data_IF_010557640547
#
_entry.id   IF_010557640547
#
_cell.length_a   1.000
_cell.length_b   1.000
_cell.length_c   1.000
_cell.angle_alpha   90.00
_cell.angle_beta   90.00
_cell.angle_gamma   90.00
#
_symmetry.space_group_name_H-M   'P 1'
#
loop_
_entity.id
_entity.type
_entity.pdbx_description
1 polymer ?
#
# COMPACT_ATOMS: atom_id res chain seq x y z
N UNK A 1 20.63 2.89 -5.68
CA UNK A 1 18.75 2.86 -6.13
C UNK A 1 17.98 3.28 -4.74
N UNK A 2 18.28 3.27 -3.50
CA UNK A 2 18.12 3.98 -2.09
C UNK A 2 18.38 5.29 -2.22
N UNK A 3 19.39 5.60 -2.41
CA UNK A 3 20.10 7.18 -2.24
C UNK A 3 19.42 7.98 -3.60
N UNK A 4 19.10 7.57 -4.52
CA UNK A 4 18.04 8.26 -5.80
C UNK A 4 16.64 8.14 -5.68
N UNK A 5 16.29 7.33 -5.14
CA UNK A 5 14.70 7.59 -4.50
C UNK A 5 14.44 8.50 -3.60
N UNK A 6 15.49 8.37 -2.45
CA UNK A 6 15.58 9.93 -1.49
C UNK A 6 15.56 11.00 -2.09
N UNK A 7 16.80 11.17 -2.93
CA UNK A 7 17.10 12.49 -3.40
C UNK A 7 15.95 12.93 -4.03
N UNK A 8 15.32 12.07 -5.48
CA UNK A 8 14.49 12.60 -5.95
C UNK A 8 12.95 12.58 -5.33
N UNK A 9 12.78 11.85 -4.43
CA UNK A 9 11.69 12.42 -3.45
C UNK A 9 11.36 13.67 -2.55
N UNK A 10 13.14 13.71 -1.75
CA UNK A 10 13.52 15.13 -1.08
C UNK A 10 12.90 16.53 -2.05
N UNK A 11 13.49 16.48 -3.51
CA UNK A 11 13.22 17.65 -3.91
C UNK A 11 12.11 17.74 -4.39
N UNK A 12 11.53 16.50 -4.91
CA UNK A 12 10.01 16.85 -4.94
C UNK A 12 8.95 17.27 -3.85
N UNK A 13 9.47 17.17 -2.58
CA UNK A 13 8.54 16.92 -1.47
C UNK A 13 9.03 18.45 -0.67
N UNK A 14 10.15 18.83 -0.57
CA UNK A 14 10.75 19.96 -0.54
C UNK A 14 11.31 19.80 0.69
N UNK A 15 11.45 18.49 1.94
CA UNK A 15 11.81 18.20 2.92
C UNK A 15 12.58 16.75 2.51
N UNK A 16 12.98 16.27 3.77
CA UNK A 16 14.34 15.32 3.55
C UNK A 16 13.36 13.86 3.80
N UNK A 17 13.44 12.50 2.77
CA UNK A 17 13.26 11.62 2.71
C UNK A 17 14.11 10.69 2.74
N UNK A 18 13.82 9.46 3.97
CA UNK A 18 14.99 8.43 3.36
C UNK A 18 14.15 7.27 3.24
N UNK A 19 14.97 6.02 2.52
CA UNK A 19 14.09 5.20 2.10
C UNK A 19 15.43 3.70 2.37
N UNK A 20 15.10 2.47 3.37
CA UNK A 20 15.24 1.57 3.06
C UNK A 20 15.60 0.76 1.47
N UNK A 21 16.82 0.02 1.35
CA UNK A 21 16.78 -0.82 0.16
C UNK A 21 17.66 -2.36 0.49
N UNK A 22 16.44 -3.07 0.28
CA UNK A 22 17.14 -4.55 0.29
C UNK A 22 17.62 -5.42 -0.75
N UNK A 23 18.29 -5.86 -0.79
CA UNK A 23 18.19 -7.08 -1.52
C UNK A 23 17.60 -8.66 -1.68
N UNK A 24 16.35 -8.86 -2.78
CA UNK A 24 15.64 -10.06 -2.66
C UNK A 24 16.21 -11.68 -3.87
N UNK A 25 16.75 -12.05 -3.44
CA UNK A 25 17.65 -13.21 -4.41
C UNK A 25 16.38 -14.52 -4.55
N UNK A 26 16.29 -14.27 -6.00
CA UNK A 26 14.53 -14.84 -6.45
C UNK A 26 15.33 -15.68 -7.43
N UNK A 27 16.25 -17.14 -7.74
CA UNK A 27 16.76 -17.85 -8.76
C UNK A 27 15.53 -18.11 -9.96
N UNK A 28 14.56 -18.17 -9.82
CA UNK A 28 13.77 -19.14 -10.55
C UNK A 28 12.48 -17.95 -10.98
N UNK A 29 11.94 -17.68 -12.05
CA UNK A 29 10.90 -17.35 -12.33
C UNK A 29 9.54 -17.16 -11.57
N UNK A 30 9.48 -18.72 -11.01
CA UNK A 30 8.29 -18.86 -10.34
C UNK A 30 8.43 -17.95 -8.74
N UNK A 31 10.28 -18.41 -8.49
CA UNK A 31 9.86 -16.88 -7.04
C UNK A 31 9.63 -15.73 -7.08
N UNK A 32 9.77 -15.06 -8.53
CA UNK A 32 9.53 -13.97 -8.72
C UNK A 32 8.48 -13.91 -8.59
N UNK A 33 7.76 -14.79 -9.42
CA UNK A 33 5.99 -14.56 -9.48
C UNK A 33 4.95 -14.70 -8.17
N UNK A 34 5.72 -15.67 -7.23
CA UNK A 34 5.15 -15.38 -5.74
C UNK A 34 5.73 -14.34 -4.67
N UNK A 35 7.06 -13.65 -5.24
CA UNK A 35 7.35 -12.50 -4.50
C UNK A 35 6.09 -11.24 -4.55
N UNK A 36 5.88 -11.00 -6.02
CA UNK A 36 5.04 -9.91 -6.50
C UNK A 36 3.62 -10.77 -6.02
N UNK A 37 2.77 -11.43 -5.68
CA UNK A 37 1.42 -12.11 -5.29
C UNK A 37 2.03 -11.69 -3.73
N UNK A 38 2.78 -11.69 -3.20
CA UNK A 38 2.64 -12.09 -1.42
C UNK A 38 2.93 -10.38 -1.45
N UNK A 39 3.87 -9.64 -2.08
CA UNK A 39 3.56 -8.05 -2.03
C UNK A 39 2.04 -7.48 -1.85
N UNK A 40 1.67 -7.90 -3.22
CA UNK A 40 0.40 -7.66 -3.90
C UNK A 40 -0.80 -7.74 -2.47
N UNK A 41 -0.88 -9.32 -1.66
CA UNK A 41 -1.76 -9.67 -0.61
C UNK A 41 -1.19 -8.30 0.49
N UNK A 42 0.11 -8.34 0.38
CA UNK A 42 0.62 -7.83 1.61
C UNK A 42 0.41 -5.84 1.74
N UNK A 43 0.02 -5.53 0.33
CA UNK A 43 -0.82 -4.12 0.46
C UNK A 43 -1.98 -4.11 0.56
N UNK A 44 -2.33 -4.93 0.15
CA UNK A 44 -4.05 -5.08 0.13
C UNK A 44 -4.52 -5.21 2.13
N UNK A 45 -4.04 -6.20 2.38
CA UNK A 45 -3.58 -5.48 3.84
C UNK A 45 -3.29 -5.12 4.68
N UNK A 46 -2.37 -4.29 4.39
CA UNK A 46 -1.54 -2.60 4.55
C UNK A 46 -2.99 -1.50 4.53
N UNK A 47 -3.94 -1.67 2.97
CA UNK A 47 -4.47 -0.53 2.77
C UNK A 47 -5.98 -0.85 3.48
N UNK A 48 -6.31 -1.94 3.97
CA UNK A 48 -7.48 -1.94 4.76
C UNK A 48 -7.36 -1.61 6.21
N UNK A 49 -6.10 -1.77 6.75
CA UNK A 49 -5.50 -1.76 7.74
C UNK A 49 -4.90 0.24 8.20
N UNK A 50 -4.72 0.53 7.06
CA UNK A 50 -4.56 1.89 6.67
C UNK A 50 -5.72 2.65 6.79
N UNK A 51 -7.18 2.41 6.35
CA UNK A 51 -8.12 2.81 6.24
C UNK A 51 -8.87 2.73 7.25
N UNK A 52 -8.87 1.57 7.95
CA UNK A 52 -9.72 1.48 9.34
C UNK A 52 -8.86 2.56 10.32
N UNK A 53 -7.21 2.72 10.67
CA UNK A 53 -7.07 3.24 11.75
C UNK A 53 -6.79 4.92 11.62
N UNK A 54 -6.55 5.33 10.09
CA UNK A 54 -6.77 6.98 9.68
C UNK A 54 -8.43 7.47 10.02
N UNK A 55 -9.54 6.36 9.60
CA UNK A 55 -10.85 6.69 10.04
C UNK A 55 -11.00 7.07 11.17
N UNK A 56 -10.22 5.73 12.61
CA UNK A 56 -10.25 6.11 13.97
C UNK A 56 -9.36 7.39 14.72
N UNK A 57 -8.82 7.42 14.04
CA UNK A 57 -7.86 8.77 14.16
C UNK A 57 -8.52 9.96 14.23
N UNK A 58 -9.25 10.23 12.68
CA UNK A 58 -10.24 11.56 12.57
C UNK A 58 -11.47 11.07 13.26
N UNK A 59 -11.79 10.16 13.63
CA UNK A 59 -12.93 10.04 14.52
C UNK A 59 -12.48 10.57 16.03
N UNK A 60 -11.18 11.06 16.32
CA UNK A 60 -10.86 11.32 17.82
C UNK A 60 -10.23 10.00 18.21
N UNK A 61 -9.71 9.11 18.05
CA UNK A 61 -9.55 8.00 18.45
C UNK A 61 -7.64 8.56 18.64
N UNK A 62 -6.70 8.08 20.16
CA UNK A 62 -5.59 8.01 20.31
C UNK A 62 -4.67 6.91 19.28
N UNK A 63 -3.39 7.40 19.08
CA UNK A 63 -2.56 6.62 18.35
C UNK A 63 -2.39 4.97 18.68
N UNK A 64 -2.39 4.92 20.00
CA UNK A 64 -2.65 3.61 20.94
C UNK A 64 -4.05 3.07 20.85
N UNK A 65 -4.86 3.59 21.32
CA UNK A 65 -6.38 3.14 21.00
C UNK A 65 -6.48 2.63 19.68
N UNK A 66 -6.50 3.12 18.92
CA UNK A 66 -6.93 3.08 17.42
C UNK A 66 -6.00 1.91 16.85
N UNK A 67 -4.73 1.83 16.98
CA UNK A 67 -3.86 0.60 17.00
C UNK A 67 -4.51 -0.74 17.77
N UNK A 68 -4.79 -0.81 19.32
CA UNK A 68 -5.19 -1.80 19.90
C UNK A 68 -6.61 -2.04 19.22
N UNK A 69 -7.53 -1.23 18.74
CA UNK A 69 -9.19 -1.57 18.22
C UNK A 69 -8.67 -2.26 16.67
N UNK A 70 -7.59 -1.75 16.02
CA UNK A 70 -7.28 -3.04 15.08
C UNK A 70 -6.91 -3.93 14.88
N UNK A 71 -6.20 -4.35 16.06
CA UNK A 71 -4.82 -5.43 16.37
C UNK A 71 -5.82 -6.80 15.92
N UNK A 72 -6.58 -6.99 16.77
CA UNK A 72 -7.43 -8.40 17.10
C UNK A 72 -8.32 -8.61 15.96
N UNK A 73 -8.96 -7.37 15.43
CA UNK A 73 -10.02 -7.76 14.31
C UNK A 73 -9.59 -9.05 12.78
N UNK A 74 -10.63 -9.58 12.81
CA UNK A 74 -10.60 -10.15 11.23
C UNK A 74 -10.55 -9.30 9.69
N UNK A 75 -10.25 -9.84 9.23
CA UNK A 75 -10.70 -8.99 7.20
C UNK A 75 -12.09 -8.53 7.34
N UNK A 76 -13.35 -9.38 7.68
CA UNK A 76 -14.67 -9.15 7.78
C UNK A 76 -14.69 -7.91 8.58
N UNK A 77 -14.60 -8.49 10.24
CA UNK A 77 -14.71 -7.02 10.94
C UNK A 77 -14.30 -5.75 10.55
N UNK A 78 -12.86 -5.61 10.29
CA UNK A 78 -12.43 -4.61 9.33
C UNK A 78 -13.48 -3.88 8.25
N UNK A 79 -13.87 -4.73 7.82
CA UNK A 79 -14.41 -3.95 6.45
C UNK A 79 -15.92 -3.63 7.24
N UNK A 80 -16.45 -4.32 8.17
CA UNK A 80 -17.67 -3.57 8.69
C UNK A 80 -17.27 -2.57 9.74
N UNK A 81 -16.54 -2.23 10.60
CA UNK A 81 -16.12 -1.13 11.03
C UNK A 81 -15.86 0.15 9.79
N UNK A 82 -15.20 -0.43 8.92
CA UNK A 82 -15.40 0.42 7.82
C UNK A 82 -16.79 1.07 7.47
N UNK A 83 -17.26 0.57 6.74
CA UNK A 83 -18.65 0.54 6.75
C UNK A 83 -19.36 0.92 7.75
N UNK A 84 -19.76 0.72 9.24
CA UNK A 84 -20.37 1.33 10.03
C UNK A 84 -19.69 2.52 10.02
N UNK A 85 -18.73 2.99 10.72
CA UNK A 85 -18.22 4.33 11.03
C UNK A 85 -18.33 5.17 9.93
N UNK A 86 -18.03 5.08 8.56
CA UNK A 86 -17.30 6.29 7.93
C UNK A 86 -18.72 5.95 6.43
N UNK A 87 -19.16 4.56 6.38
CA UNK A 87 -19.75 4.48 5.44
C UNK A 87 -18.84 4.22 3.89
N UNK A 88 -17.74 3.39 4.15
CA UNK A 88 -16.90 3.65 3.10
C UNK A 88 -16.73 1.97 2.50
N UNK A 89 -17.20 1.27 1.70
CA UNK A 89 -17.22 0.12 1.33
C UNK A 89 -15.68 -0.16 1.04
N UNK A 90 -14.82 -0.91 1.41
CA UNK A 90 -13.53 -0.92 0.60
C UNK A 90 -13.35 -1.61 -0.32
N UNK A 91 -14.31 -2.24 -1.00
CA UNK A 91 -14.04 -3.15 -2.41
C UNK A 91 -14.23 -1.79 -3.31
N UNK A 92 -15.50 -0.54 -2.64
CA UNK A 92 -15.48 0.27 -4.06
C UNK A 92 -14.66 1.02 -3.88
N UNK A 93 -13.50 1.01 -2.94
CA UNK A 93 -11.92 2.20 -3.37
C UNK A 93 -11.06 1.51 -4.67
N UNK A 94 -10.49 2.83 -4.85
CA UNK A 94 -9.61 2.53 -6.16
C UNK A 94 -8.79 1.54 -6.16
N UNK A 95 -8.43 0.58 -6.99
CA UNK A 95 -7.52 -0.64 -6.68
C UNK A 95 -6.58 0.05 -6.81
N UNK A 96 -6.06 1.36 -7.00
CA UNK A 96 -4.54 1.54 -6.61
C UNK A 96 -4.31 1.62 -5.16
N UNK A 97 -5.26 1.69 -4.50
CA UNK A 97 -4.81 2.27 -2.57
C UNK A 97 -4.63 0.73 -2.26
N UNK A 98 -5.70 -0.07 -3.41
CA UNK A 98 -5.90 -1.40 -2.00
C UNK A 98 -4.86 -2.19 -2.38
N UNK A 99 -4.16 -2.49 -3.58
CA UNK A 99 -3.48 -2.86 -4.76
C UNK A 99 -2.19 -2.97 -5.06
N UNK A 100 -1.52 -1.20 -4.63
CA UNK A 100 -0.61 -0.51 -5.09
C UNK A 100 -0.24 -0.41 -7.01
N UNK A 101 0.99 0.04 -7.30
CA UNK A 101 0.74 0.13 -8.65
C UNK A 101 2.29 -0.50 -9.43
N UNK A 102 1.84 -0.93 -10.28
CA UNK A 102 3.42 -1.93 -10.91
C UNK A 102 3.03 -1.30 -12.09
N UNK A 103 4.71 -0.86 -12.32
CA UNK A 103 5.34 -0.67 -13.38
C UNK A 103 6.25 -1.68 -14.93
N UNK A 104 5.75 -1.81 -15.81
CA UNK A 104 6.80 -2.75 -16.37
C UNK A 104 7.04 -2.03 -18.15
N UNK A 105 7.70 -2.57 -18.56
CA UNK A 105 7.92 -1.68 -20.00
C UNK A 105 7.36 -2.82 -20.62
N UNK A 106 6.43 -2.00 -21.75
CA UNK A 106 5.76 -2.18 -22.64
C UNK A 106 6.44 -1.82 -24.05
N UNK A 107 6.48 -2.64 -25.16
CA UNK A 107 7.13 -2.48 -26.88
C UNK A 107 6.16 -1.98 -27.37
N UNK A 108 5.75 -0.79 -27.88
CA UNK A 108 4.83 -0.71 -28.97
C UNK A 108 5.42 0.24 -30.49
N UNK A 109 4.67 -0.12 -31.31
CA UNK A 109 4.95 0.42 -32.71
C UNK A 109 4.73 1.72 -32.80
N UNK A 110 5.26 2.46 -33.36
CA UNK A 110 4.85 4.10 -33.18
C UNK A 110 4.59 4.36 -34.86
N UNK A 111 3.67 4.93 -34.97
CA UNK A 111 3.29 4.92 -36.63
C UNK A 111 4.04 6.54 -36.56
N UNK A 112 4.87 6.46 -37.84
CA UNK A 112 5.38 7.54 -38.30
C UNK A 112 4.68 8.35 -38.92
N UNK A 113 4.53 9.44 -38.55
CA UNK A 113 3.50 10.77 -39.25
C UNK A 113 4.73 11.21 -40.56
#
# INVERSE_FOLDING_TARGET
MAGEASAKLSVLLGSIAAFDCRISQLPTLNLVVDYFRWRNEDAHRNALNAHCYWMLRKAGESAGSATEKIYRLSVSDKNELLYQQANINFNDLPSWQKRGIGVYWESYQKEST
#
